data_IF_588576081393
#
_entry.id   IF_588576081393
#
_cell.length_a   1.000
_cell.length_b   1.000
_cell.length_c   1.000
_cell.angle_alpha   90.00
_cell.angle_beta   90.00
_cell.angle_gamma   90.00
#
_symmetry.space_group_name_H-M   'P 1'
#
loop_
_entity.id
_entity.type
_entity.pdbx_description
1 polymer ?
#
# COMPACT_ATOMS: atom_id res chain seq x y z
N UNK A 1 21.37 0.18 15.81
CA UNK A 1 20.32 0.64 14.95
C UNK A 1 19.36 -0.09 15.52
N UNK A 2 18.39 0.23 15.81
CA UNK A 2 17.69 -1.12 16.69
C UNK A 2 16.12 -1.00 15.63
N UNK A 3 15.57 -1.85 15.19
CA UNK A 3 14.48 -1.99 14.06
C UNK A 3 13.07 -2.22 15.00
N UNK A 4 12.24 -1.48 14.87
CA UNK A 4 11.05 -1.39 15.49
C UNK A 4 9.74 -1.69 14.23
N UNK A 5 8.94 -2.29 14.49
CA UNK A 5 7.65 -2.63 13.40
C UNK A 5 7.02 -1.10 13.32
N UNK A 6 6.07 -0.95 12.06
CA UNK A 6 4.88 0.18 13.05
C UNK A 6 3.67 -1.14 13.63
N UNK A 7 3.48 -1.76 13.71
CA UNK A 7 2.77 -2.38 14.88
C UNK A 7 2.87 -2.46 16.02
N UNK A 8 4.77 -2.32 16.45
CA UNK A 8 5.14 -1.97 17.68
C UNK A 8 4.84 -0.49 18.02
N UNK A 9 4.87 0.24 16.85
CA UNK A 9 4.48 2.08 17.31
C UNK A 9 2.96 1.92 17.63
N UNK A 10 2.21 1.20 17.20
CA UNK A 10 0.58 1.12 17.34
C UNK A 10 0.58 0.59 18.30
N UNK A 11 1.42 -0.35 19.09
CA UNK A 11 0.97 -1.08 20.30
C UNK A 11 1.46 -0.50 20.93
N UNK A 12 2.33 0.01 21.45
CA UNK A 12 3.11 1.13 22.35
C UNK A 12 2.38 2.22 22.23
N UNK A 13 1.47 3.37 21.45
CA UNK A 13 0.99 4.40 21.15
C UNK A 13 -0.32 3.86 21.89
N UNK A 14 -1.10 2.73 21.57
CA UNK A 14 -2.21 2.14 22.05
C UNK A 14 -2.23 2.31 23.99
N UNK A 15 -1.26 1.68 24.32
CA UNK A 15 -0.94 1.96 25.33
C UNK A 15 -0.44 2.92 26.10
N UNK A 16 -0.41 3.95 25.63
CA UNK A 16 0.21 5.50 26.21
C UNK A 16 -1.04 5.70 26.11
N UNK A 17 -1.61 5.88 25.30
CA UNK A 17 -3.43 6.43 25.15
C UNK A 17 -4.15 5.58 25.94
N UNK A 18 -4.25 4.77 26.99
CA UNK A 18 -4.51 4.06 27.51
C UNK A 18 -6.10 3.51 26.57
N UNK A 19 -6.05 3.06 25.37
CA UNK A 19 -6.85 2.69 24.10
C UNK A 19 -7.09 1.15 23.79
N UNK A 20 -5.79 0.41 24.30
CA UNK A 20 -5.94 -1.08 24.15
C UNK A 20 -7.00 -1.86 24.29
N UNK A 21 -8.28 -1.97 24.61
CA UNK A 21 -9.51 -2.58 24.48
C UNK A 21 -10.37 -1.79 23.51
N UNK A 22 -10.13 -0.62 23.06
CA UNK A 22 -10.78 0.22 22.45
C UNK A 22 -10.88 0.08 21.08
N UNK A 23 -12.38 0.03 20.28
CA UNK A 23 -12.18 -0.20 18.68
C UNK A 23 -12.88 1.12 18.31
N UNK A 24 -12.80 2.47 18.93
CA UNK A 24 -12.91 3.71 18.60
C UNK A 24 -12.02 4.30 17.31
N UNK A 25 -10.89 3.82 17.31
CA UNK A 25 -9.91 4.55 16.16
C UNK A 25 -10.14 2.80 15.21
N UNK A 26 -10.59 3.06 14.60
CA UNK A 26 -10.77 2.39 12.76
C UNK A 26 -9.59 1.98 12.31
N UNK A 27 -9.01 0.44 11.89
CA UNK A 27 -8.04 0.21 11.50
C UNK A 27 -7.69 1.58 10.60
N UNK A 28 -8.00 1.91 9.41
CA UNK A 28 -7.58 2.90 8.31
C UNK A 28 -7.38 4.34 9.12
N UNK A 29 -8.19 4.58 9.66
CA UNK A 29 -7.80 6.37 10.40
C UNK A 29 -6.41 5.57 11.58
N UNK A 30 -6.18 4.44 11.55
CA UNK A 30 -4.80 4.42 12.68
C UNK A 30 -3.40 4.24 11.73
N UNK A 31 -4.03 4.10 10.77
CA UNK A 31 -3.15 4.18 9.19
C UNK A 31 -2.36 5.20 8.99
N UNK A 32 -3.84 6.15 8.57
CA UNK A 32 -3.52 7.62 8.59
C UNK A 32 -2.73 8.23 9.94
N UNK A 33 -3.02 8.34 10.82
CA UNK A 33 -2.76 9.07 11.77
C UNK A 33 -1.49 8.91 12.35
N UNK A 34 -1.18 7.37 11.74
CA UNK A 34 0.63 7.31 12.14
C UNK A 34 1.47 7.64 10.72
N UNK A 35 0.92 7.37 9.91
CA UNK A 35 1.48 8.54 8.67
C UNK A 35 1.86 9.77 9.25
N UNK A 36 0.93 10.58 9.23
CA UNK A 36 0.69 11.83 9.74
C UNK A 36 1.86 12.29 11.14
N UNK A 37 1.56 11.56 12.19
CA UNK A 37 2.73 11.33 13.35
C UNK A 37 4.57 11.25 12.47
N UNK A 38 4.07 10.26 11.97
CA UNK A 38 5.70 9.87 11.36
C UNK A 38 6.03 10.82 10.29
N UNK A 39 5.60 12.02 9.35
CA UNK A 39 5.71 12.96 8.91
C UNK A 39 6.15 14.33 9.39
N UNK A 40 5.33 14.62 10.85
CA UNK A 40 5.24 15.26 11.73
C UNK A 40 7.05 15.23 12.39
N UNK A 41 6.85 14.60 13.19
CA UNK A 41 8.42 14.25 13.69
C UNK A 41 9.58 13.92 12.55
N UNK A 42 9.20 13.24 11.63
CA UNK A 42 10.26 13.22 10.98
C UNK A 42 11.24 14.99 10.05
N UNK A 43 9.66 15.54 9.60
CA UNK A 43 10.02 17.18 9.64
C UNK A 43 10.69 18.12 10.76
N UNK A 44 10.02 17.44 12.41
CA UNK A 44 11.08 18.53 13.34
C UNK A 44 12.15 17.41 13.45
N UNK A 45 12.55 16.58 13.31
CA UNK A 45 13.98 16.13 13.33
C UNK A 45 14.76 16.24 12.19
N UNK A 46 14.97 16.90 11.19
CA UNK A 46 15.61 17.81 10.13
C UNK A 46 14.99 18.71 10.06
N UNK A 47 14.35 19.51 10.68
CA UNK A 47 14.53 20.69 10.96
C UNK A 47 15.61 21.16 12.15
N UNK A 48 15.79 20.70 12.98
CA UNK A 48 16.83 20.12 14.42
C UNK A 48 18.40 19.96 13.44
N UNK A 49 18.44 19.45 12.56
CA UNK A 49 19.49 18.84 11.81
C UNK A 49 19.98 17.58 12.02
N UNK A 50 18.89 17.17 12.76
CA UNK A 50 19.06 15.35 12.79
C UNK A 50 19.79 14.97 11.88
N UNK A 51 20.66 13.83 11.88
CA UNK A 51 21.54 13.36 10.59
C UNK A 51 20.94 11.77 10.54
N UNK A 52 19.79 11.43 11.11
CA UNK A 52 19.43 9.91 11.49
C UNK A 52 19.40 9.26 9.73
N UNK A 53 18.38 10.45 9.08
CA UNK A 53 18.26 10.22 7.51
C UNK A 53 18.57 10.65 6.94
N UNK A 54 19.65 11.12 7.24
CA UNK A 54 21.00 12.03 6.24
C UNK A 54 21.30 10.75 4.89
N UNK A 55 21.24 11.07 3.37
CA UNK A 55 21.75 10.41 2.45
C UNK A 55 22.93 11.16 1.70
N UNK A 56 23.73 10.79 0.86
CA UNK A 56 24.64 11.66 0.05
C UNK A 56 24.86 10.84 -1.14
N UNK A 57 25.16 11.54 -2.01
CA UNK A 57 25.31 11.46 -3.16
C UNK A 57 27.24 12.23 -3.38
N UNK A 58 27.70 11.37 -3.93
CA UNK A 58 29.29 11.59 -4.63
C UNK A 58 29.47 11.65 -5.67
N UNK A 59 29.75 12.70 -6.41
CA UNK A 59 29.82 12.80 -8.04
C UNK A 59 31.02 13.82 -8.34
N UNK A 60 31.30 13.69 -9.55
CA UNK A 60 32.55 14.57 -10.25
C UNK A 60 31.88 15.47 -11.31
N UNK A 61 30.50 14.78 -11.35
CA UNK A 61 29.21 16.05 -12.67
C UNK A 61 28.84 17.09 -11.81
N UNK A 62 28.90 18.43 -13.50
CA UNK A 62 28.51 19.53 -13.09
C UNK A 62 26.93 20.11 -12.95
N UNK A 63 26.58 18.64 -13.53
CA UNK A 63 25.28 18.54 -13.64
C UNK A 63 24.45 17.37 -12.88
N UNK A 64 23.57 17.23 -11.72
CA UNK A 64 23.34 16.45 -11.23
C UNK A 64 21.79 16.15 -10.83
N UNK A 65 20.99 15.01 -11.79
CA UNK A 65 19.36 14.64 -11.72
C UNK A 65 19.16 14.38 -10.09
N UNK A 66 18.57 14.62 -9.50
CA UNK A 66 18.20 14.73 -7.75
C UNK A 66 17.58 13.48 -8.07
N UNK A 67 17.41 12.87 -6.65
CA UNK A 67 16.71 10.91 -6.43
C UNK A 67 15.26 11.11 -6.45
N UNK A 68 14.71 10.65 -7.11
CA UNK A 68 12.92 10.41 -6.70
C UNK A 68 12.79 10.35 -5.60
N UNK A 69 13.13 10.25 -4.57
CA UNK A 69 13.44 10.15 -3.32
C UNK A 69 13.81 11.76 -2.19
N UNK A 70 14.23 12.16 -3.31
CA UNK A 70 14.72 13.90 -2.76
C UNK A 70 13.72 14.59 -2.26
N UNK A 71 13.73 14.57 -0.92
CA UNK A 71 12.66 15.73 -0.33
C UNK A 71 13.83 16.99 -0.03
N UNK A 72 14.45 17.26 0.78
CA UNK A 72 15.39 18.25 1.46
C UNK A 72 16.40 18.31 1.27
N UNK A 73 17.14 19.29 0.47
CA UNK A 73 18.73 19.46 0.54
C UNK A 73 19.27 19.88 1.85
N UNK A 74 19.99 19.30 2.24
CA UNK A 74 20.86 19.71 3.34
C UNK A 74 21.90 21.02 3.39
N UNK A 75 22.90 19.86 2.60
CA UNK A 75 23.85 20.60 1.86
C UNK A 75 24.92 20.66 0.64
N UNK A 76 25.38 21.06 -0.08
CA UNK A 76 26.38 20.91 -1.04
C UNK A 76 27.84 21.06 -0.70
N UNK A 77 28.79 20.32 -0.96
CA UNK A 77 30.30 20.26 -0.51
C UNK A 77 30.77 19.73 -1.51
N UNK A 78 31.70 20.77 -1.67
CA UNK A 78 33.33 20.79 -2.16
C UNK A 78 34.20 19.66 -1.85
N UNK A 79 34.76 18.17 -2.07
CA UNK A 79 35.71 17.62 -0.88
C UNK A 79 36.74 17.54 -1.58
N UNK A 80 37.71 18.10 -1.17
CA UNK A 80 39.06 18.08 -1.88
C UNK A 80 40.01 17.22 -0.73
N UNK A 81 40.14 16.23 -1.26
CA UNK A 81 41.13 15.24 -0.34
C UNK A 81 40.77 14.91 0.86
N UNK A 82 39.37 15.29 1.13
CA UNK A 82 38.77 14.48 2.43
C UNK A 82 38.20 15.91 3.41
N UNK A 83 38.74 17.26 2.54
CA UNK A 83 38.31 18.44 3.68
C UNK A 83 37.32 18.90 2.38
N UNK A 84 36.30 19.03 3.00
CA UNK A 84 35.17 19.72 3.16
C UNK A 84 34.49 20.71 2.95
N UNK A 85 34.40 21.28 1.82
CA UNK A 85 33.99 23.42 2.08
C UNK A 85 32.46 23.32 1.19
N UNK A 86 31.68 23.97 1.85
CA UNK A 86 30.22 24.37 1.82
C UNK A 86 29.98 25.16 0.17
N UNK A 87 29.37 24.75 -0.40
CA UNK A 87 29.15 25.77 -1.95
C UNK A 87 27.66 26.01 -1.32
N UNK A 88 27.38 27.30 -2.03
CA UNK A 88 26.45 28.31 -1.75
C UNK A 88 25.65 28.12 -2.98
N UNK A 89 24.18 28.74 -2.26
CA UNK A 89 23.04 28.81 -3.35
C UNK A 89 23.08 30.19 -4.08
N UNK A 90 23.24 30.04 -5.22
CA UNK A 90 23.13 31.36 -5.83
C UNK A 90 22.20 31.39 -7.16
N UNK A 91 21.25 32.17 -7.07
CA UNK A 91 20.70 32.18 -8.60
C UNK A 91 21.58 32.80 -9.66
N UNK A 92 21.01 32.06 -10.98
CA UNK A 92 21.74 32.28 -12.43
C UNK A 92 22.76 33.53 -13.10
N UNK A 93 21.84 34.52 -12.29
CA UNK A 93 21.74 35.90 -13.20
C UNK A 93 23.15 36.79 -12.27
N UNK A 94 24.85 36.05 -11.52
CA UNK A 94 25.22 36.87 -10.87
C UNK A 94 26.28 36.32 -11.08
N UNK A 95 27.30 37.31 -12.52
CA UNK A 95 28.38 36.89 -13.15
C UNK A 95 30.20 37.16 -11.94
N UNK A 96 29.33 35.74 -10.85
CA UNK A 96 30.63 35.14 -9.75
C UNK A 96 31.49 34.12 -10.24
N UNK A 97 32.61 34.40 -10.10
CA UNK A 97 33.55 33.76 -10.37
C UNK A 97 33.77 32.30 -9.34
N UNK A 98 32.63 32.48 -7.64
CA UNK A 98 32.97 31.75 -7.19
C UNK A 98 32.01 30.80 -7.53
N UNK A 99 32.10 29.29 -6.88
CA UNK A 99 31.90 28.39 -7.10
C UNK A 99 30.38 28.47 -6.30
N UNK A 100 29.57 28.07 -6.63
CA UNK A 100 27.97 28.02 -6.56
C UNK A 100 27.07 27.13 -6.83
N UNK A 101 25.78 27.05 -6.43
CA UNK A 101 25.00 25.90 -6.96
C UNK A 101 23.66 26.10 -7.44
N UNK A 102 22.60 26.12 -8.19
CA UNK A 102 21.39 26.23 -8.28
C UNK A 102 20.44 25.15 -8.66
N UNK A 103 19.32 24.95 -7.98
CA UNK A 103 18.65 23.72 -9.01
C UNK A 103 17.19 24.36 -9.40
N UNK A 104 17.13 23.49 -10.45
CA UNK A 104 16.46 23.92 -11.41
C UNK A 104 15.48 22.82 -11.86
N UNK A 105 14.20 22.37 -11.83
CA UNK A 105 13.17 21.24 -12.19
C UNK A 105 14.43 20.21 -10.96
N UNK A 106 13.87 19.62 -10.72
CA UNK A 106 14.90 18.48 -10.03
C UNK A 106 16.12 17.81 -10.73
N UNK A 107 16.86 18.96 -10.94
CA UNK A 107 18.52 19.13 -11.26
C UNK A 107 19.38 20.16 -10.41
N UNK A 108 20.12 19.73 -10.02
CA UNK A 108 21.13 20.33 -9.18
C UNK A 108 22.61 20.98 -10.27
N UNK A 109 22.56 21.93 -10.51
CA UNK A 109 23.83 22.25 -11.90
C UNK A 109 24.73 23.03 -10.65
N UNK A 110 26.11 23.06 -11.07
CA UNK A 110 27.40 23.46 -10.06
C UNK A 110 27.84 24.48 -11.37
N UNK A 111 28.04 25.56 -10.57
CA UNK A 111 28.21 27.12 -11.71
C UNK A 111 29.43 27.21 -11.03
N UNK A 112 30.66 27.55 -11.92
CA UNK A 112 32.13 28.24 -11.27
C UNK A 112 32.96 26.74 -12.00
N UNK A 113 34.32 27.43 -11.94
CA UNK A 113 35.58 26.33 -12.17
C UNK A 113 35.99 25.83 -10.62
N UNK A 114 35.94 24.26 -10.71
CA UNK A 114 36.87 23.74 -8.91
C UNK A 114 37.74 22.87 -10.06
N UNK A 115 38.87 23.21 -9.44
CA UNK A 115 39.96 22.07 -10.60
C UNK A 115 40.59 21.17 -9.16
N UNK A 116 39.88 19.44 -9.32
CA UNK A 116 39.91 18.52 -8.39
C UNK A 116 39.07 18.36 -7.40
N UNK A 117 38.75 17.08 -6.74
CA UNK A 117 37.62 17.20 -5.93
C UNK A 117 36.54 16.31 -6.37
N UNK A 118 35.56 15.66 -6.08
CA UNK A 118 34.17 15.07 -5.51
C UNK A 118 32.88 16.42 -5.38
N UNK A 119 31.75 16.46 -5.63
CA UNK A 119 31.13 16.90 -4.97
C UNK A 119 30.15 16.21 -4.20
N UNK A 120 30.27 16.56 -3.11
CA UNK A 120 28.93 15.60 -1.91
C UNK A 120 27.60 16.59 -1.98
N UNK A 121 26.87 15.98 -2.19
CA UNK A 121 25.33 15.77 -2.02
C UNK A 121 24.80 15.93 -0.78
N UNK A 122 24.56 15.99 -0.13
CA UNK A 122 23.64 15.76 1.11
C UNK A 122 22.39 15.93 1.82
N UNK A 123 21.54 15.22 1.48
CA UNK A 123 19.72 15.50 1.30
C UNK A 123 18.96 14.32 2.40
N UNK A 124 18.28 15.16 2.82
CA UNK A 124 17.05 14.15 3.38
C UNK A 124 16.01 13.63 2.18
N UNK A 125 15.48 12.13 2.30
CA UNK A 125 14.85 11.54 1.41
C UNK A 125 13.39 12.13 2.01
N UNK A 126 12.54 11.56 1.05
CA UNK A 126 10.66 11.86 1.30
C UNK A 126 11.03 10.48 2.26
N UNK A 127 10.11 10.77 3.39
CA UNK A 127 9.82 9.36 4.31
C UNK A 127 8.88 8.65 3.90
N UNK A 128 8.81 7.54 4.57
CA UNK A 128 8.45 6.25 3.79
C UNK A 128 6.74 6.25 4.11
N UNK A 129 5.97 5.75 3.25
CA UNK A 129 4.66 5.05 4.07
C UNK A 129 5.31 3.93 5.19
N UNK A 130 3.93 4.53 5.67
CA UNK A 130 4.18 3.44 7.14
C UNK A 130 2.92 2.45 6.94
N UNK A 131 3.02 0.99 6.97
CA UNK A 131 1.23 0.47 6.86
C UNK A 131 2.02 -0.75 8.16
N UNK A 132 0.73 -1.44 8.38
CA UNK A 132 0.73 -2.74 9.57
C UNK A 132 -0.15 -3.67 9.14
N UNK A 133 -0.29 -5.27 9.62
CA UNK A 133 -1.60 -5.56 9.02
C UNK A 133 -2.75 -5.35 10.10
N UNK A 134 -3.61 -5.64 9.63
CA UNK A 134 -5.02 -5.60 10.55
C UNK A 134 -4.70 -6.61 11.24
N UNK A 135 -5.51 -6.58 12.92
CA UNK A 135 -6.27 -7.54 13.61
C UNK A 135 -6.99 -8.46 12.81
N UNK A 136 -7.12 -9.46 13.13
CA UNK A 136 -7.70 -10.79 12.49
C UNK A 136 -9.62 -10.39 12.67
N UNK A 137 -10.13 -10.08 11.99
CA UNK A 137 -11.95 -9.87 12.56
C UNK A 137 -12.52 -10.92 12.09
N UNK A 138 -12.88 -11.84 13.07
CA UNK A 138 -13.77 -13.17 13.09
C UNK A 138 -15.56 -12.89 12.27
N UNK A 139 -15.42 -13.56 11.16
CA UNK A 139 -16.70 -13.73 10.18
C UNK A 139 -17.46 -14.47 10.45
N UNK A 140 -18.94 -14.53 11.40
CA UNK A 140 -20.03 -15.19 11.64
C UNK A 140 -20.76 -16.19 10.60
N UNK A 141 -20.02 -16.74 9.82
CA UNK A 141 -20.81 -17.02 8.92
C UNK A 141 -19.80 -18.59 8.45
N UNK A 142 -20.53 -19.97 8.36
CA UNK A 142 -20.10 -21.06 7.74
C UNK A 142 -19.69 -21.27 6.17
N UNK A 143 -18.95 -21.85 5.70
CA UNK A 143 -18.86 -22.10 4.04
C UNK A 143 -18.66 -20.90 3.79
N UNK A 144 -17.56 -20.03 3.73
CA UNK A 144 -17.36 -18.74 3.32
C UNK A 144 -16.32 -18.90 2.04
N UNK A 145 -17.52 -18.48 0.61
CA UNK A 145 -16.54 -18.62 -0.50
C UNK A 145 -15.36 -17.34 -1.28
N UNK A 146 -16.24 -16.41 -0.26
CA UNK A 146 -15.68 -14.98 -0.94
C UNK A 146 -16.46 -13.42 0.12
N UNK A 147 -15.62 -12.80 0.12
CA UNK A 147 -16.11 -11.58 1.18
C UNK A 147 -15.91 -10.17 0.54
N UNK A 148 -16.88 -9.19 0.02
CA UNK A 148 -16.89 -8.13 -0.57
C UNK A 148 -17.33 -7.01 -0.15
N UNK A 149 -16.92 -5.67 1.17
CA UNK A 149 -17.45 -5.05 1.55
C UNK A 149 -17.35 -5.46 2.68
N UNK A 150 -19.40 -5.09 3.40
CA UNK A 150 -19.92 -5.77 4.03
C UNK A 150 -20.93 -7.56 4.48
N UNK A 151 -20.72 -7.63 2.27
CA UNK A 151 -21.18 -8.65 1.91
C UNK A 151 -20.35 -10.25 1.98
N UNK A 152 -20.82 -11.48 2.46
CA UNK A 152 -20.09 -12.54 2.79
C UNK A 152 -21.12 -13.42 1.29
N UNK A 153 -20.24 -13.92 0.64
CA UNK A 153 -20.82 -15.19 -0.31
C UNK A 153 -20.31 -16.28 0.11
N UNK A 154 -21.38 -17.52 0.91
CA UNK A 154 -21.08 -18.68 1.40
C UNK A 154 -22.00 -19.32 0.51
N UNK A 155 -21.34 -20.72 0.38
CA UNK A 155 -21.73 -21.87 -0.19
C UNK A 155 -22.69 -22.89 0.53
N UNK A 156 -23.08 -23.21 -0.32
CA UNK A 156 -24.95 -24.54 0.06
C UNK A 156 -24.42 -25.64 -0.76
N UNK A 157 -24.31 -26.74 0.39
CA UNK A 157 -23.71 -27.85 0.20
C UNK A 157 -24.77 -28.82 0.26
N UNK A 158 -24.56 -29.67 -0.48
CA UNK A 158 -25.70 -31.08 -0.49
C UNK A 158 -24.75 -32.29 -0.59
N UNK A 159 -24.82 -32.82 0.11
CA UNK A 159 -23.31 -34.42 -0.07
C UNK A 159 -22.28 -33.86 -0.16
N UNK A 160 -21.63 -32.64 0.06
CA UNK A 160 -20.62 -32.38 0.05
C UNK A 160 -20.33 -31.43 -1.56
N UNK A 161 -21.36 -31.43 -2.22
CA UNK A 161 -20.89 -30.92 -3.08
C UNK A 161 -22.00 -29.57 -3.01
N UNK A 162 -21.24 -28.35 -3.66
CA UNK A 162 -22.01 -26.75 -4.01
C UNK A 162 -23.08 -26.99 -4.72
N UNK A 163 -24.14 -26.83 -4.30
CA UNK A 163 -25.13 -27.03 -5.09
C UNK A 163 -26.16 -25.49 -5.44
N UNK A 164 -25.21 -24.56 -4.56
CA UNK A 164 -26.07 -23.12 -4.54
C UNK A 164 -24.83 -21.94 -3.67
N UNK A 165 -25.40 -20.77 -3.96
CA UNK A 165 -24.73 -19.83 -3.12
C UNK A 165 -25.65 -18.44 -2.56
N UNK A 166 -25.20 -18.14 -1.38
CA UNK A 166 -25.87 -17.44 -0.58
C UNK A 166 -25.04 -16.24 -0.14
N UNK A 167 -25.78 -15.03 -0.21
CA UNK A 167 -25.14 -13.73 -0.39
C UNK A 167 -25.91 -13.51 1.07
N UNK A 168 -24.75 -12.86 1.84
CA UNK A 168 -25.13 -12.51 3.63
C UNK A 168 -24.59 -11.40 3.58
N UNK A 169 -25.40 -10.40 4.80
CA UNK A 169 -24.79 -9.09 5.23
C UNK A 169 -24.12 -9.33 6.24
N UNK A 170 -22.84 -8.78 6.81
CA UNK A 170 -21.60 -8.62 8.06
C UNK A 170 -22.30 -7.88 9.22
N UNK A 171 -23.17 -6.70 8.73
CA UNK A 171 -23.53 -5.81 9.34
C UNK A 171 -25.13 -5.90 9.97
N UNK A 172 -25.81 -6.56 8.88
CA UNK A 172 -27.40 -7.06 9.23
C UNK A 172 -27.39 -8.73 9.04
N UNK A 173 -27.78 -9.38 9.88
CA UNK A 173 -27.56 -11.24 9.84
C UNK A 173 -29.08 -11.88 9.30
N UNK A 174 -29.52 -10.66 9.16
CA UNK A 174 -31.05 -10.95 8.49
C UNK A 174 -31.39 -10.91 7.26
N UNK A 175 -30.34 -10.14 6.42
CA UNK A 175 -30.32 -9.96 5.44
C UNK A 175 -29.57 -11.35 4.33
N UNK A 176 -30.40 -12.07 3.89
CA UNK A 176 -29.86 -13.13 3.27
C UNK A 176 -30.48 -13.44 1.92
N UNK A 177 -29.96 -13.16 0.71
CA UNK A 177 -30.18 -13.48 -0.84
C UNK A 177 -29.58 -14.78 -1.72
N UNK A 178 -30.43 -15.93 -1.44
CA UNK A 178 -29.78 -16.67 -2.52
C UNK A 178 -29.70 -16.17 -4.02
N UNK A 179 -28.55 -16.63 -4.44
CA UNK A 179 -28.02 -15.63 -5.80
C UNK A 179 -28.36 -17.24 -7.05
N UNK A 180 -28.58 -16.55 -7.93
CA UNK A 180 -28.51 -17.45 -9.07
C UNK A 180 -27.18 -18.18 -9.76
N UNK A 181 -27.09 -18.93 -9.96
CA UNK A 181 -25.82 -19.88 -10.46
C UNK A 181 -25.43 -20.60 -9.24
N UNK A 182 -24.44 -21.50 -9.69
CA UNK A 182 -23.80 -22.47 -8.77
C UNK A 182 -22.60 -22.28 -8.58
N UNK A 183 -22.24 -21.24 -9.47
CA UNK A 183 -20.36 -21.37 -9.24
C UNK A 183 -20.44 -20.26 -9.26
N UNK A 184 -19.54 -19.29 -8.31
CA UNK A 184 -18.96 -17.96 -7.79
C UNK A 184 -17.65 -17.58 -9.05
N UNK A 185 -17.99 -16.57 -9.88
CA UNK A 185 -16.81 -16.10 -10.61
C UNK A 185 -15.88 -14.99 -10.06
N UNK A 186 -16.55 -13.62 -9.78
CA UNK A 186 -15.85 -12.82 -9.25
C UNK A 186 -16.93 -12.09 -8.21
N UNK A 187 -16.41 -11.28 -7.83
CA UNK A 187 -16.78 -9.85 -7.17
C UNK A 187 -16.25 -8.64 -7.97
N UNK A 188 -17.14 -7.79 -8.40
CA UNK A 188 -16.22 -6.15 -8.46
C UNK A 188 -17.26 -5.53 -8.51
N UNK A 189 -17.34 -4.20 -7.68
CA UNK A 189 -17.49 -3.44 -7.22
C UNK A 189 -19.00 -3.51 -6.76
N UNK A 190 -20.21 -3.00 -7.39
CA UNK A 190 -21.04 -3.57 -6.95
C UNK A 190 -21.66 -4.65 -7.70
N UNK A 191 -21.40 -5.36 -7.93
CA UNK A 191 -21.99 -6.71 -8.48
C UNK A 191 -20.93 -7.95 -8.21
N UNK A 192 -21.94 -9.40 -7.81
CA UNK A 192 -21.39 -10.75 -7.50
C UNK A 192 -21.54 -11.06 -8.85
N UNK A 193 -21.19 -11.70 -9.44
CA UNK A 193 -20.50 -12.62 -10.90
C UNK A 193 -20.74 -13.85 -10.18
N UNK A 194 -21.72 -14.75 -10.57
CA UNK A 194 -22.09 -16.27 -10.58
C UNK A 194 -22.97 -16.87 -12.02
N UNK A 195 -22.61 -18.00 -11.93
CA UNK A 195 -22.40 -19.01 -13.04
C UNK A 195 -22.84 -20.32 -13.21
N UNK A 196 -23.83 -21.04 -13.98
CA UNK A 196 -24.17 -22.17 -14.43
C UNK A 196 -23.70 -22.40 -16.27
N UNK A 197 -24.84 -22.18 -16.58
CA UNK A 197 -25.11 -22.30 -18.37
C UNK A 197 -24.96 -20.70 -18.68
N UNK A 198 -25.53 -19.96 -18.19
CA UNK A 198 -25.50 -18.48 -18.16
C UNK A 198 -24.18 -17.81 -16.87
N UNK A 199 -24.39 -16.63 -17.47
CA UNK A 199 -23.66 -15.63 -16.76
C UNK A 199 -24.93 -14.86 -15.87
N UNK A 200 -24.63 -14.71 -14.76
CA UNK A 200 -25.85 -13.64 -13.60
C UNK A 200 -24.87 -13.11 -12.61
N UNK A 201 -25.41 -11.40 -13.11
CA UNK A 201 -24.79 -10.40 -12.59
C UNK A 201 -25.77 -10.14 -11.74
N UNK A 202 -25.56 -10.22 -10.43
CA UNK A 202 -26.62 -9.57 -8.93
C UNK A 202 -25.87 -8.16 -8.71
N UNK A 203 -26.77 -7.38 -8.35
CA UNK A 203 -26.28 -5.39 -8.25
C UNK A 203 -26.50 -5.63 -6.68
N UNK A 204 -25.27 -5.60 -6.26
CA UNK A 204 -25.46 -5.80 -4.21
C UNK A 204 -26.62 -4.54 -3.75
N UNK A 205 -26.56 -3.11 -4.52
CA UNK A 205 -27.29 -1.76 -4.11
C UNK A 205 -28.87 -2.00 -5.00
N UNK A 206 -29.13 -2.37 -5.43
CA UNK A 206 -30.55 -2.45 -6.57
C UNK A 206 -31.00 -4.15 -6.17
N UNK A 207 -30.44 -4.79 -5.36
CA UNK A 207 -30.88 -6.43 -5.79
C UNK A 207 -31.56 -6.93 -7.03
N UNK A 208 -30.82 -6.31 -7.85
CA UNK A 208 -31.39 -6.96 -9.18
C UNK A 208 -30.14 -7.65 -10.13
N UNK A 209 -30.91 -8.80 -10.42
CA UNK A 209 -29.97 -9.90 -11.32
C UNK A 209 -29.89 -9.55 -12.91
N UNK A 210 -28.98 -9.74 -13.56
CA UNK A 210 -28.73 -9.45 -14.98
C UNK A 210 -28.16 -11.00 -15.38
N UNK A 211 -29.18 -11.40 -16.60
CA UNK A 211 -28.74 -12.86 -16.72
C UNK A 211 -28.06 -12.29 -18.42
N UNK A 212 -27.43 -12.61 -18.66
CA UNK A 212 -26.49 -13.01 -19.90
C UNK A 212 -25.52 -13.97 -20.02
N UNK A 213 -25.42 -14.13 -21.70
CA UNK A 213 -24.30 -15.39 -22.30
C UNK A 213 -22.75 -14.15 -22.54
N UNK A 214 -22.93 -12.87 -22.32
CA UNK A 214 -21.84 -12.37 -22.17
C UNK A 214 -20.15 -12.66 -21.33
N UNK A 215 -19.55 -12.49 -21.88
CA UNK A 215 -18.49 -12.98 -20.28
C UNK A 215 -18.15 -11.09 -19.32
N UNK A 216 -18.73 -11.23 -18.27
CA UNK A 216 -18.59 -10.15 -17.33
C UNK A 216 -17.35 -10.05 -17.45
N UNK A 217 -16.50 -8.76 -17.51
CA UNK A 217 -14.76 -8.59 -17.49
C UNK A 217 -15.25 -7.21 -16.27
N UNK A 218 -14.05 -7.01 -15.33
CA UNK A 218 -13.88 -6.08 -14.48
C UNK A 218 -13.03 -4.84 -15.35
N UNK A 219 -13.12 -3.42 -15.09
CA UNK A 219 -12.76 -2.38 -15.89
C UNK A 219 -12.68 -1.41 -15.28
N UNK A 220 -11.68 -0.86 -14.35
CA UNK A 220 -11.65 0.36 -13.74
C UNK A 220 -12.60 -0.41 -12.08
N UNK A 221 -12.82 -1.21 -11.57
CA UNK A 221 -13.07 -1.72 -10.84
C UNK A 221 -14.87 -1.88 -10.99
N UNK A 222 -15.31 -1.69 -11.83
CA UNK A 222 -16.66 -1.87 -12.44
C UNK A 222 -17.21 -2.94 -13.60
N UNK A 223 -18.13 -3.38 -12.91
CA UNK A 223 -18.45 -4.44 -14.40
C UNK A 223 -18.89 -4.44 -15.60
N UNK A 224 -18.54 -4.83 -16.50
CA UNK A 224 -18.95 -4.48 -17.85
C UNK A 224 -19.27 -6.24 -18.15
N UNK A 225 -19.92 -5.78 -19.82
CA UNK A 225 -20.14 -7.11 -20.71
C UNK A 225 -18.97 -7.52 -21.91
N UNK A 226 -18.03 -7.93 -22.18
CA UNK A 226 -17.38 -8.42 -23.18
C UNK A 226 -18.01 -9.33 -24.58
N UNK A 227 -17.62 -8.46 -25.46
CA UNK A 227 -18.28 -10.08 -26.68
C UNK A 227 -17.53 -9.26 -27.48
N UNK A 228 -16.91 -9.70 -28.78
CA UNK A 228 -16.44 -10.03 -29.91
C UNK A 228 -15.63 -8.72 -30.47
N UNK A 229 -14.88 -8.17 -29.16
CA UNK A 229 -13.81 -6.86 -29.41
C UNK A 229 -14.72 -5.85 -28.63
N UNK A 230 -15.50 -5.80 -27.53
CA UNK A 230 -16.65 -4.63 -27.42
C UNK A 230 -16.52 -4.89 -26.19
N UNK A 231 -15.84 -3.62 -25.20
CA UNK A 231 -16.99 -4.03 -24.38
C UNK A 231 -18.15 -2.85 -23.72
N UNK A 232 -19.16 -3.53 -23.43
CA UNK A 232 -20.68 -2.95 -22.78
C UNK A 232 -20.59 -2.58 -21.48
N UNK A 233 -20.97 -1.31 -20.77
CA UNK A 233 -21.19 -0.90 -19.65
C UNK A 233 -22.45 -1.34 -19.08
N UNK A 234 -22.43 -2.25 -18.01
CA UNK A 234 -23.70 -2.83 -17.27
C UNK A 234 -24.75 -2.05 -16.86
N UNK A 235 -24.63 -0.64 -16.72
CA UNK A 235 -26.04 0.00 -16.26
C UNK A 235 -26.45 1.66 -17.28
N UNK A 236 -27.19 0.83 -18.25
CA UNK A 236 -27.93 1.52 -19.53
C UNK A 236 -26.94 2.28 -20.41
N UNK A 237 -25.33 2.79 -19.80
CA UNK A 237 -24.56 3.24 -21.08
C UNK A 237 -23.82 1.76 -22.03
N UNK A 238 -23.95 1.82 -23.32
CA UNK A 238 -22.93 1.24 -23.74
C UNK A 238 -21.79 2.17 -24.14
N UNK A 239 -20.44 1.41 -23.79
CA UNK A 239 -19.15 2.39 -24.04
C UNK A 239 -18.28 1.34 -24.72
N UNK A 240 -18.71 1.35 -26.29
CA UNK A 240 -17.96 0.72 -27.15
C UNK A 240 -16.15 0.72 -27.34
N UNK A 241 -15.37 0.11 -27.11
CA UNK A 241 -14.10 0.30 -27.27
C UNK A 241 -13.80 -0.50 -28.45
N UNK A 242 -13.94 0.09 -29.56
CA UNK A 242 -12.85 -0.73 -31.00
C UNK A 242 -11.86 -1.43 -31.05
N UNK A 243 -11.16 -0.49 -30.51
CA UNK A 243 -9.73 -1.66 -30.83
C UNK A 243 -9.23 -2.97 -29.58
N UNK A 244 -10.39 -3.54 -28.94
CA UNK A 244 -10.00 -4.50 -28.63
C UNK A 244 -9.66 -5.89 -28.50
N UNK A 245 -8.27 -6.57 -28.14
CA UNK A 245 -8.36 -7.70 -29.26
C UNK A 245 -9.04 -8.72 -28.72
N UNK A 246 -9.71 -9.65 -29.98
CA UNK A 246 -10.54 -10.73 -30.10
C UNK A 246 -9.93 -11.87 -29.44
N UNK A 247 -10.89 -12.48 -28.13
CA UNK A 247 -10.34 -13.04 -27.29
C UNK A 247 -11.10 -14.53 -27.83
N UNK A 248 -10.27 -15.64 -28.85
CA UNK A 248 -10.98 -16.71 -29.11
C UNK A 248 -11.24 -17.69 -28.34
N UNK A 249 -10.68 -18.35 -27.19
CA UNK A 249 -10.32 -19.13 -26.40
C UNK A 249 -11.69 -18.50 -25.70
N UNK A 250 -12.12 -20.13 -24.96
CA UNK A 250 -13.23 -20.01 -24.00
C UNK A 250 -13.08 -19.69 -23.22
N UNK A 251 -13.45 -18.82 -22.11
CA UNK A 251 -13.04 -17.96 -20.83
C UNK A 251 -13.90 -17.72 -20.06
N UNK A 252 -13.29 -18.02 -18.57
CA UNK A 252 -14.50 -17.99 -18.03
C UNK A 252 -14.25 -16.59 -17.21
N UNK A 253 -13.07 -16.08 -16.99
CA UNK A 253 -12.66 -14.74 -15.82
C UNK A 253 -12.45 -14.00 -17.13
N UNK A 254 -12.81 -12.10 -17.06
CA UNK A 254 -11.51 -11.21 -17.62
C UNK A 254 -11.40 -10.21 -16.88
N UNK A 255 -10.42 -9.46 -17.30
CA UNK A 255 -9.90 -8.24 -16.56
C UNK A 255 -9.13 -7.62 -17.69
N UNK A 256 -9.16 -6.25 -17.46
CA UNK A 256 -8.78 -4.91 -18.11
C UNK A 256 -8.04 -4.34 -17.45
N UNK A 257 -6.82 -3.68 -17.71
CA UNK A 257 -6.25 -2.33 -17.48
C UNK A 257 -7.11 -1.43 -17.23
N UNK A 258 -6.26 -0.55 -16.13
CA UNK A 258 -7.32 1.13 -16.64
C UNK A 258 -6.94 1.61 -17.22
N UNK A 259 -6.11 1.69 -18.35
CA UNK A 259 -5.59 2.30 -19.69
C UNK A 259 -6.04 1.70 -20.78
N UNK A 260 -6.72 0.29 -20.53
CA UNK A 260 -7.47 -0.81 -21.64
C UNK A 260 -6.25 -1.35 -22.40
N UNK A 261 -4.53 -1.17 -21.81
CA UNK A 261 -3.49 -1.50 -22.65
C UNK A 261 -3.06 -3.19 -22.80
N UNK A 262 -4.01 -3.57 -21.73
CA UNK A 262 -3.81 -4.85 -20.96
C UNK A 262 -4.37 -5.68 -20.80
N UNK A 263 -4.94 -6.91 -20.83
CA UNK A 263 -6.15 -7.63 -20.50
C UNK A 263 -5.62 -8.90 -20.18
N UNK A 264 -6.58 -9.77 -18.81
CA UNK A 264 -5.84 -10.44 -18.30
C UNK A 264 -7.21 -11.37 -18.61
N UNK A 265 -6.68 -12.55 -18.57
CA UNK A 265 -7.89 -13.69 -18.86
C UNK A 265 -7.35 -15.01 -18.21
N UNK A 266 -8.35 -15.74 -18.16
CA UNK A 266 -8.49 -17.15 -17.90
C UNK A 266 -9.18 -18.28 -18.52
N UNK A 267 -8.39 -19.38 -19.36
CA UNK A 267 -8.76 -20.03 -20.18
C UNK A 267 -8.69 -21.60 -19.51
N UNK A 268 -7.49 -22.38 -19.41
CA UNK A 268 -6.98 -23.58 -18.96
C UNK A 268 -5.44 -23.45 -17.98
N UNK A 269 -5.28 -21.63 -18.61
CA UNK A 269 -3.75 -21.05 -18.01
C UNK A 269 -4.45 -19.54 -17.89
N UNK A 270 -3.67 -18.97 -17.36
CA UNK A 270 -3.61 -17.57 -17.19
C UNK A 270 -2.79 -16.96 -17.99
N UNK A 271 -3.47 -15.32 -18.90
CA UNK A 271 -2.67 -15.03 -20.32
C UNK A 271 -2.77 -13.41 -19.93
N UNK A 272 -1.34 -12.78 -19.76
CA UNK A 272 -1.70 -11.47 -20.04
C UNK A 272 -1.27 -10.79 -21.36
N UNK A 273 -2.43 -10.70 -21.79
CA UNK A 273 -2.01 -10.14 -23.41
C UNK A 273 -2.04 -11.40 -24.13
N UNK A 274 -1.00 -11.92 -24.99
CA UNK A 274 -0.56 -12.84 -25.14
C UNK A 274 0.46 -13.73 -24.26
N UNK A 275 0.61 -13.46 -23.15
CA UNK A 275 2.05 -14.59 -22.78
C UNK A 275 1.05 -15.11 -21.43
N UNK A 276 1.44 -16.40 -21.99
CA UNK A 276 1.01 -17.14 -20.76
C UNK A 276 1.77 -17.18 -19.79
N UNK A 277 1.61 -17.66 -18.32
CA UNK A 277 1.64 -16.96 -16.95
C UNK A 277 1.69 -18.53 -16.25
N UNK A 278 2.63 -19.02 -15.78
CA UNK A 278 2.59 -20.35 -15.61
C UNK A 278 2.53 -20.46 -14.14
N UNK A 279 1.57 -20.29 -13.13
CA UNK A 279 1.48 -20.66 -11.99
C UNK A 279 1.47 -21.88 -11.39
N UNK A 280 2.15 -21.35 -10.01
CA UNK A 280 1.98 -23.14 -9.65
C UNK A 280 0.81 -23.58 -9.29
N UNK A 281 -0.11 -23.31 -9.18
CA UNK A 281 -1.75 -23.32 -9.01
C UNK A 281 -3.18 -23.22 -10.15
N UNK A 282 -4.17 -23.47 -9.70
CA UNK A 282 -5.01 -23.40 -10.68
C UNK A 282 -5.38 -21.72 -10.12
N UNK A 283 -5.55 -20.59 -11.07
CA UNK A 283 -5.76 -19.01 -10.53
C UNK A 283 -7.74 -19.23 -10.69
N UNK A 284 -8.08 -18.62 -9.42
CA UNK A 284 -9.45 -18.56 -8.71
C UNK A 284 -10.33 -17.22 -9.11
N UNK A 285 -9.40 -16.04 -8.74
CA UNK A 285 -9.93 -14.76 -8.64
C UNK A 285 -8.71 -13.73 -9.09
N UNK A 286 -9.49 -12.75 -10.05
CA UNK A 286 -8.35 -11.21 -10.19
C UNK A 286 -8.92 -10.59 -9.66
N UNK A 287 -7.70 -9.86 -9.12
CA UNK A 287 -8.14 -7.75 -8.53
C UNK A 287 -7.06 -7.36 -9.19
N UNK A 288 -7.51 -6.22 -9.63
CA UNK A 288 -6.53 -4.98 -9.96
C UNK A 288 -5.52 -4.24 -8.79
N UNK A 289 -4.21 -4.03 -9.11
CA UNK A 289 -3.65 -3.48 -7.99
C UNK A 289 -2.51 -2.52 -8.94
N UNK A 290 -2.64 -1.33 -9.04
CA UNK A 290 -2.21 0.30 -10.06
C UNK A 290 -1.50 -0.39 -11.06
N UNK A 291 -0.60 -1.12 -11.26
CA UNK A 291 0.10 -1.71 -12.14
C UNK A 291 0.64 -3.16 -12.49
N UNK A 292 -0.79 -3.81 -11.85
CA UNK A 292 -0.27 -4.92 -11.35
C UNK A 292 -1.72 -5.85 -11.22
N UNK A 293 -1.47 -7.25 -11.18
CA UNK A 293 -2.77 -7.92 -11.36
C UNK A 293 -2.86 -8.97 -10.15
N UNK A 294 -3.11 -8.68 -8.79
CA UNK A 294 -3.20 -10.19 -7.81
C UNK A 294 -3.90 -11.19 -7.97
N UNK A 295 -3.65 -12.05 -7.85
CA UNK A 295 -3.99 -13.55 -8.51
C UNK A 295 -4.21 -14.56 -7.04
N UNK A 296 -5.52 -14.79 -7.04
CA UNK A 296 -5.71 -16.13 -6.01
C UNK A 296 -5.60 -17.56 -6.73
N UNK A 297 -5.28 -18.26 -5.65
CA UNK A 297 -5.38 -19.57 -6.67
C UNK A 297 -6.26 -20.48 -5.34
N UNK A 298 -6.36 -21.61 -6.13
CA UNK A 298 -7.34 -22.75 -5.59
C UNK A 298 -6.50 -23.22 -3.78
N UNK A 299 -5.15 -23.47 -3.62
CA UNK A 299 -4.70 -23.92 -2.66
C UNK A 299 -3.68 -22.76 -1.76
N UNK A 300 -4.48 -21.80 -1.76
CA UNK A 300 -4.00 -20.67 -0.41
C UNK A 300 -2.49 -19.90 -0.86
N UNK A 301 -2.12 -19.72 -1.82
CA UNK A 301 -1.61 -18.71 -2.13
C UNK A 301 -1.68 -17.71 -3.32
N UNK A 302 -1.53 -16.27 -2.96
CA UNK A 302 -1.47 -15.23 -3.36
C UNK A 302 -0.66 -14.92 -4.33
N UNK A 303 -0.82 -14.29 -5.26
CA UNK A 303 0.42 -14.08 -6.33
C UNK A 303 0.20 -12.29 -7.13
N UNK A 304 1.34 -11.39 -6.74
CA UNK A 304 0.93 -10.44 -7.87
C UNK A 304 2.18 -10.63 -8.90
N UNK A 305 1.51 -9.87 -10.01
CA UNK A 305 1.48 -10.22 -11.26
C UNK A 305 1.62 -8.92 -12.20
N UNK A 306 2.86 -8.19 -12.44
CA UNK A 306 2.99 -7.38 -13.22
C UNK A 306 2.42 -7.55 -14.50
N UNK A 307 1.85 -6.65 -15.65
CA UNK A 307 1.64 -6.49 -16.93
C UNK A 307 2.84 -7.26 -18.31
N UNK A 308 4.20 -7.32 -17.79
CA UNK A 308 5.15 -8.00 -18.05
C UNK A 308 5.70 -9.64 -17.80
N UNK A 309 4.17 -10.02 -17.55
CA UNK A 309 4.44 -11.47 -17.04
C UNK A 309 5.57 -12.01 -15.41
N UNK A 310 6.00 -10.76 -14.78
CA UNK A 310 6.81 -11.52 -13.82
C UNK A 310 6.20 -11.59 -12.74
N UNK A 311 6.02 -12.61 -12.05
CA UNK A 311 5.41 -12.25 -10.73
C UNK A 311 6.00 -12.73 -9.18
N UNK A 312 5.57 -12.34 -8.46
CA UNK A 312 6.27 -12.81 -7.07
C UNK A 312 4.65 -13.30 -6.15
N UNK A 313 5.26 -14.49 -5.37
CA UNK A 313 4.35 -14.86 -4.40
C UNK A 313 4.21 -13.79 -3.35
N UNK A 314 3.15 -13.17 -2.96
CA UNK A 314 2.46 -12.82 -1.33
C UNK A 314 2.73 -13.04 -0.77
N UNK A 315 1.85 -13.77 -0.50
CA UNK A 315 1.16 -14.76 0.70
C UNK A 315 1.42 -16.23 0.39
N UNK A 316 1.96 -16.92 1.19
CA UNK A 316 1.91 -18.71 0.96
C UNK A 316 1.08 -19.23 2.64
N UNK A 317 0.00 -19.20 2.54
CA UNK A 317 -0.68 -19.52 3.75
C UNK A 317 -1.62 -20.38 3.13
N UNK A 318 -1.54 -21.83 3.73
CA UNK A 318 -2.67 -23.30 3.26
C UNK A 318 -4.13 -22.75 4.26
N UNK A 319 -4.46 -21.75 4.35
CA UNK A 319 -5.66 -21.32 4.82
C UNK A 319 -6.19 -20.12 4.02
N UNK A 320 -5.61 -19.70 2.77
CA UNK A 320 -6.51 -18.65 2.24
C UNK A 320 -7.70 -19.20 1.52
N UNK A 321 -8.77 -18.38 1.68
CA UNK A 321 -9.84 -18.57 0.21
C UNK A 321 -9.89 -17.71 -0.63
N UNK A 322 -9.85 -16.70 -0.49
CA UNK A 322 -9.87 -15.67 -1.35
C UNK A 322 -9.28 -14.14 -0.44
N UNK A 323 -8.93 -12.74 -1.57
CA UNK A 323 -8.22 -11.35 -1.80
C UNK A 323 -9.56 -10.68 -1.42
N UNK A 324 -9.97 -9.61 -0.34
CA UNK A 324 -10.49 -8.55 -0.77
C UNK A 324 -10.10 -7.41 -0.34
N UNK A 325 -10.67 -6.76 -1.45
CA UNK A 325 -10.12 -5.04 -1.59
C UNK A 325 -11.17 -4.52 -0.84
N UNK A 326 -10.61 -3.18 0.04
CA UNK A 326 -11.17 -2.52 0.68
C UNK A 326 -11.38 -0.89 -0.06
N UNK A 327 -12.81 -0.51 0.46
CA UNK A 327 -13.17 0.72 -0.60
C UNK A 327 -12.40 1.64 -0.47
N UNK A 328 -11.81 1.67 0.20
CA UNK A 328 -10.84 3.40 0.43
C UNK A 328 -9.76 3.37 -0.56
N UNK A 329 -9.23 2.25 -1.49
CA UNK A 329 -8.37 1.87 -2.08
C UNK A 329 -6.91 1.75 -0.89
N UNK A 330 -7.15 1.73 0.31
CA UNK A 330 -5.54 1.42 0.69
C UNK A 330 -5.54 0.48 1.25
N UNK A 331 -5.90 -0.78 0.62
CA UNK A 331 -5.26 -1.98 0.54
C UNK A 331 -5.94 -2.78 0.40
N UNK A 332 -5.77 -4.47 0.50
CA UNK A 332 -6.22 -5.35 0.43
C UNK A 332 -5.82 -6.32 1.52
N UNK A 333 -6.66 -7.16 1.76
CA UNK A 333 -6.73 -8.35 2.73
C UNK A 333 -7.15 -9.59 2.27
N UNK A 334 -6.86 -10.30 3.23
CA UNK A 334 -6.87 -11.84 2.89
C UNK A 334 -8.11 -12.80 3.84
N UNK A 335 -9.29 -13.32 3.58
CA UNK A 335 -9.83 -14.15 4.25
C UNK A 335 -9.24 -15.37 4.06
N UNK A 336 -9.64 -16.13 5.45
CA UNK A 336 -8.45 -17.43 5.76
C UNK A 336 -10.03 -18.10 6.54
N UNK A 337 -9.31 -19.81 6.30
CA UNK A 337 -10.09 -20.46 7.48
C UNK A 337 -9.19 -20.80 8.22
N UNK A 338 -9.81 -21.32 9.39
CA UNK A 338 -8.94 -21.69 10.31
C UNK A 338 -9.37 -22.69 11.31
N UNK A 339 -8.96 -23.76 11.82
CA UNK A 339 -9.33 -24.68 12.68
C UNK A 339 -10.96 -24.05 13.52
N UNK A 340 -11.02 -22.91 13.98
CA UNK A 340 -12.18 -22.33 14.71
C UNK A 340 -12.82 -21.13 14.17
N UNK A 341 -12.56 -21.44 12.57
CA UNK A 341 -14.08 -20.34 11.65
C UNK A 341 -13.22 -19.55 10.64
N UNK A 342 -13.83 -18.42 9.95
CA UNK A 342 -13.24 -17.79 8.98
C UNK A 342 -12.45 -16.39 9.49
N UNK A 343 -11.57 -15.48 8.91
CA UNK A 343 -11.22 -14.48 9.37
C UNK A 343 -10.55 -13.66 8.25
N UNK A 344 -10.77 -12.39 8.53
CA UNK A 344 -9.97 -11.15 7.58
C UNK A 344 -8.57 -10.59 8.66
N UNK A 345 -7.82 -10.38 7.62
CA UNK A 345 -6.81 -9.82 7.87
C UNK A 345 -6.20 -9.12 6.84
N UNK A 346 -5.30 -7.77 7.01
CA UNK A 346 -5.38 -6.97 5.80
C UNK A 346 -3.87 -7.81 5.33
N UNK A 347 -3.42 -7.07 4.30
CA UNK A 347 -2.48 -7.59 3.31
C UNK A 347 -1.17 -6.72 3.63
N UNK A 348 -1.04 -5.56 4.25
CA UNK A 348 -0.25 -4.43 4.49
C UNK A 348 1.22 -5.43 5.14
N UNK A 349 2.32 -4.95 4.97
CA UNK A 349 3.38 -5.85 5.53
C UNK A 349 3.67 -5.02 6.89
N UNK A 350 3.95 -5.21 7.74
CA UNK A 350 4.29 -4.57 8.74
C UNK A 350 5.91 -3.66 8.39
N UNK A 351 5.64 -2.18 8.20
CA UNK A 351 6.79 -1.47 8.14
C UNK A 351 8.04 -1.30 8.85
N UNK A 352 9.09 -1.92 8.21
CA UNK A 352 9.91 -1.72 9.34
C UNK A 352 10.97 -0.49 9.50
N UNK A 353 10.96 0.23 10.41
CA UNK A 353 11.64 1.15 10.89
C UNK A 353 12.84 1.11 11.57
N UNK A 354 14.20 1.38 11.01
CA UNK A 354 15.33 1.19 11.93
C UNK A 354 15.98 3.08 12.21
N UNK A 355 15.70 2.24 13.38
CA UNK A 355 15.83 4.30 14.48
C UNK A 355 17.21 4.13 15.16
N UNK A 356 18.05 5.23 14.95
CA UNK A 356 19.48 4.87 15.56
C UNK A 356 19.37 4.71 16.97
N UNK A 357 18.83 4.94 17.88
CA UNK A 357 18.34 4.44 19.29
C UNK A 357 17.02 4.29 19.99
N UNK A 358 16.40 3.94 20.72
CA UNK A 358 15.07 4.00 21.56
C UNK A 358 14.23 5.13 21.31
N UNK A 359 14.94 6.03 21.60
CA UNK A 359 14.27 7.53 21.58
C UNK A 359 13.16 8.08 20.31
N UNK A 360 14.15 7.96 19.30
CA UNK A 360 12.68 7.83 17.98
C UNK A 360 12.33 6.89 18.16
N UNK A 361 11.68 5.87 18.64
CA UNK A 361 10.17 4.79 19.26
C UNK A 361 9.57 5.60 20.21
N UNK A 362 10.01 6.08 20.76
CA UNK A 362 9.00 6.90 22.27
C UNK A 362 8.64 7.80 21.87
N UNK A 363 9.29 9.06 21.03
CA UNK A 363 9.19 10.02 20.53
C UNK A 363 7.52 9.89 19.53
N UNK A 364 7.83 8.92 18.75
CA UNK A 364 7.05 8.55 17.47
C UNK A 364 5.87 7.92 18.45
N UNK A 365 5.82 7.07 19.46
CA UNK A 365 4.95 6.82 20.17
C UNK A 365 3.78 7.58 20.93
N UNK A 366 4.61 8.39 21.34
CA UNK A 366 3.84 9.44 22.20
C UNK A 366 3.16 10.45 21.18
N UNK A 367 3.85 10.73 20.24
CA UNK A 367 3.43 11.72 19.14
C UNK A 367 1.54 11.59 18.41
N UNK A 368 1.83 9.89 18.00
CA UNK A 368 0.70 9.25 17.83
C UNK A 368 -0.45 8.83 18.84
N UNK A 369 0.30 8.51 20.53
CA UNK A 369 -0.81 8.58 21.34
C UNK A 369 -1.89 9.79 21.93
N UNK A 370 -0.97 10.98 21.42
CA UNK A 370 -1.83 12.25 21.42
C UNK A 370 -2.62 12.39 20.52
N UNK A 371 -2.40 12.48 19.45
CA UNK A 371 -3.19 11.95 18.04
C UNK A 371 -4.37 11.35 18.25
N UNK A 372 -4.38 10.48 19.08
CA UNK A 372 -5.43 9.23 19.54
C UNK A 372 -6.00 9.80 20.10
N UNK A 373 -5.46 10.84 21.77
CA UNK A 373 -6.48 11.28 22.08
C UNK A 373 -7.38 12.52 22.06
N UNK A 374 -6.63 13.09 21.07
CA UNK A 374 -7.42 14.13 20.13
C UNK A 374 -8.68 13.92 18.99
N UNK A 375 -8.49 12.47 18.50
CA UNK A 375 -9.39 11.62 17.58
C UNK A 375 -10.67 11.61 18.64
N UNK A 376 -10.15 10.90 20.02
CA UNK A 376 -11.67 10.64 21.01
C UNK A 376 -12.20 11.83 22.02
N UNK A 377 -11.48 12.99 21.74
CA UNK A 377 -12.15 14.04 22.34
C UNK A 377 -11.21 14.59 23.64
N UNK A 378 -10.88 13.56 23.90
CA UNK A 378 -10.17 13.48 25.54
C UNK A 378 -8.60 14.46 25.76
N UNK A 379 -8.74 14.48 27.35
CA UNK A 379 -7.50 15.86 27.95
C UNK A 379 -6.10 15.00 27.12
N UNK A 380 -5.12 16.09 26.59
CA UNK A 380 -4.34 15.31 26.31
C UNK A 380 -2.76 15.99 26.97
N UNK A 381 -3.60 16.95 27.86
CA UNK A 381 -2.46 17.83 28.82
C UNK A 381 -0.82 16.80 29.43
N UNK A 382 -1.42 15.78 30.31
CA UNK A 382 -0.48 14.79 30.88
C UNK A 382 0.66 14.21 29.57
N UNK A 383 0.07 13.69 28.42
CA UNK A 383 0.44 13.27 27.11
C UNK A 383 1.77 14.34 26.68
N UNK A 384 1.22 15.22 26.45
CA UNK A 384 1.88 16.29 26.18
C UNK A 384 2.81 17.16 26.69
N UNK A 385 2.68 16.96 28.02
CA UNK A 385 3.83 17.34 29.08
C UNK A 385 5.53 16.10 29.27
N UNK A 386 4.42 14.87 28.66
CA UNK A 386 5.45 13.48 29.05
C UNK A 386 6.46 13.64 27.55
N UNK A 387 5.53 13.81 26.66
CA UNK A 387 6.36 14.37 25.00
C UNK A 387 7.30 15.25 25.39
N UNK A 388 7.07 16.64 25.47
CA UNK A 388 7.86 17.65 25.27
C UNK A 388 9.19 17.12 26.41
N UNK A 389 9.15 16.59 27.83
CA UNK A 389 10.10 16.16 28.63
C UNK A 389 11.09 15.05 27.91
N UNK A 390 10.35 14.25 26.89
CA UNK A 390 11.58 13.30 26.07
C UNK A 390 11.69 13.24 25.16
N UNK A 391 11.30 14.69 24.92
CA UNK A 391 11.64 15.47 23.66
C UNK A 391 13.49 16.25 24.28
N UNK A 392 12.91 16.94 25.37
CA UNK A 392 14.04 17.57 25.41
C UNK A 392 15.00 16.78 25.91
N UNK A 393 14.78 15.66 26.64
CA UNK A 393 15.93 14.57 26.94
C UNK A 393 16.70 13.80 25.70
N UNK A 394 15.94 13.95 24.50
CA UNK A 394 16.55 13.65 23.22
C UNK A 394 17.15 14.42 22.71
N UNK A 395 16.91 15.58 22.70
CA UNK A 395 18.02 16.96 22.18
C UNK A 395 18.93 16.94 23.33
N UNK A 396 18.91 17.01 24.08
CA UNK A 396 20.47 17.08 25.58
C UNK A 396 21.57 15.74 25.06
N UNK A 397 20.61 14.66 24.61
CA UNK A 397 21.49 13.30 24.26
C UNK A 397 22.24 13.86 22.91
N UNK A 398 21.53 14.50 21.78
CA UNK A 398 22.08 14.23 20.67
C UNK A 398 23.42 15.59 20.71
N UNK A 399 22.97 16.37 21.69
CA UNK A 399 23.74 17.58 21.48
C UNK A 399 25.53 17.18 22.31
N UNK A 400 25.40 16.05 23.15
CA UNK A 400 26.27 15.42 23.55
C UNK A 400 26.86 14.15 23.16
N UNK A 401 26.55 14.07 21.95
CA UNK A 401 27.06 12.80 20.83
C UNK A 401 27.86 14.00 19.33
N UNK A 402 27.15 15.17 19.12
CA UNK A 402 28.35 16.06 18.45
C UNK A 402 29.29 16.41 18.44
N UNK A 403 28.92 16.65 20.45
CA UNK A 403 31.06 17.34 21.00
C UNK A 403 31.50 15.73 20.81
N UNK A 404 31.17 14.65 20.88
CA UNK A 404 32.22 13.55 21.07
C UNK A 404 32.89 13.33 19.03
N UNK A 405 31.75 13.42 18.59
CA UNK A 405 32.11 13.56 17.04
C UNK A 405 33.11 14.45 16.41
N UNK A 406 32.85 15.76 17.12
CA UNK A 406 33.44 17.08 16.89
C UNK A 406 35.35 16.78 17.44
N UNK A 407 35.31 15.92 18.92
CA UNK A 407 36.62 15.71 19.24
C UNK A 407 37.32 14.81 18.50
N UNK A 408 36.98 13.90 17.84
CA UNK A 408 37.88 12.49 17.42
C UNK A 408 38.12 13.14 15.91
N UNK A 409 37.53 14.25 15.08
CA UNK A 409 38.10 14.91 14.02
C UNK A 409 39.15 15.66 13.96
N UNK A 410 39.71 16.33 14.98
CA UNK A 410 40.48 17.39 15.60
C UNK A 410 41.91 16.58 16.00
N UNK A 411 42.12 15.08 16.06
CA UNK A 411 42.88 14.70 16.61
C UNK A 411 43.92 13.78 15.77
N UNK A 412 43.75 13.80 14.46
CA UNK A 412 44.71 13.46 13.34
C UNK A 412 45.09 14.56 12.22
#
# INVERSE_FOLDING_TARGET
MITYTSSDIIKRATQIADLENSDFISFNEKIALLNESYVALYQKLINKGDNAFLRYINTNKSIIDLPQDFYQLKAVLLNNNGYLQPIKRRPQNQNDKDLSYEIINNTLKINGHYSGGSISIEYYPTPVTLTFPSEKLSIPFDNVLAMHNDWIITGIYNNNELTGLMLNNLNDNSINVELNGNKLIHVADDYVVTKDDKYYLFNLKTGKTIETVYIPASFKSRMFLYNDSKLLMVENNSIAYNNLPAIKDKVDLIMFSDDLKHFIYKTDKVKIDDKEIELKQNPKHFYQKNESVIITTDSSYVVDVNYNGDYQEIIKNDCIIDVIKFDDNTGYGYLTQELNGYYVTSFFDDTELNFPNQMYFTLMAYLLAISFKIKQGSDISGLQLSYEKAEETFYDTLSNDDWNYTRITNVY
#
